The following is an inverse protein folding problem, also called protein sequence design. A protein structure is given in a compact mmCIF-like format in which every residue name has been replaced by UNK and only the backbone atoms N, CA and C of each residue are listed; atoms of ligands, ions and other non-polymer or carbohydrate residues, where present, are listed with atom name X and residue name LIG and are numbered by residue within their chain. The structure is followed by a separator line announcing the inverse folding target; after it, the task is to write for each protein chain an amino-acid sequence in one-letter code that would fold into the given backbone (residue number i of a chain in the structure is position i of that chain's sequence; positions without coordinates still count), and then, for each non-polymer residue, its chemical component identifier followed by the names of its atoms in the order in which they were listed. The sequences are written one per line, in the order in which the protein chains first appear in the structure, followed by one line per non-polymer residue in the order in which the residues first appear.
data_IF_085252037042
#
_entry.id   IF_085252037042
#
_cell.length_a   1.000
_cell.length_b   1.000
_cell.length_c   1.000
_cell.angle_alpha   90.00
_cell.angle_beta   90.00
_cell.angle_gamma   90.00
#
_symmetry.space_group_name_H-M   'P 1'
#
loop_
_entity.id
_entity.type
_entity.pdbx_description
1 polymer ?
#
# COMPACT_ATOMS: atom_id res chain seq x y z
N UNK A 1 -35.42 -61.79 -30.17
CA UNK A 1 -34.72 -63.02 -29.96
C UNK A 1 -33.35 -62.78 -30.52
N UNK A 2 -31.89 -63.51 -30.28
CA UNK A 2 -30.74 -63.29 -29.64
C UNK A 2 -29.98 -62.06 -29.60
N UNK A 3 -29.08 -62.34 -28.25
CA UNK A 3 -28.40 -62.31 -28.00
C UNK A 3 -26.77 -62.55 -28.74
N UNK A 4 -26.10 -61.41 -28.12
CA UNK A 4 -24.13 -62.05 -27.70
C UNK A 4 -23.83 -60.73 -28.97
N UNK A 5 -22.42 -60.45 -28.93
CA UNK A 5 -21.46 -60.77 -27.88
C UNK A 5 -20.35 -59.44 -27.49
N UNK A 6 -19.74 -59.15 -26.82
CA UNK A 6 -18.58 -58.60 -26.40
C UNK A 6 -17.46 -59.15 -26.99
N UNK A 7 -16.32 -58.35 -27.45
CA UNK A 7 -15.29 -58.61 -27.68
C UNK A 7 -14.26 -57.66 -26.65
N UNK A 8 -13.45 -57.82 -25.61
CA UNK A 8 -12.36 -57.36 -25.54
C UNK A 8 -10.87 -57.24 -26.47
N UNK A 9 -10.01 -56.40 -27.13
CA UNK A 9 -9.15 -56.46 -26.94
C UNK A 9 -8.00 -55.11 -25.87
N UNK A 10 -7.48 -56.14 -25.33
CA UNK A 10 -6.20 -55.36 -24.20
C UNK A 10 -4.94 -55.86 -25.58
N UNK A 11 -4.32 -54.34 -25.29
CA UNK A 11 -2.74 -54.34 -25.71
C UNK A 11 -2.13 -54.40 -26.87
N UNK A 12 -1.27 -52.93 -26.83
CA UNK A 12 -0.06 -52.33 -27.57
C UNK A 12 0.14 -50.91 -27.35
N UNK A 13 0.81 -51.03 -26.35
CA UNK A 13 2.27 -50.46 -26.25
C UNK A 13 2.57 -48.72 -25.71
N UNK A 14 2.74 -48.53 -25.15
CA UNK A 14 3.51 -46.91 -24.99
C UNK A 14 3.72 -46.27 -26.24
N UNK A 15 2.91 -45.22 -26.15
CA UNK A 15 3.32 -43.62 -26.82
C UNK A 15 3.67 -43.16 -26.09
N UNK A 16 4.72 -42.64 -26.05
CA UNK A 16 5.65 -41.98 -25.12
C UNK A 16 5.10 -40.19 -25.24
N UNK A 17 4.56 -39.67 -24.42
CA UNK A 17 4.37 -38.62 -24.41
C UNK A 17 5.28 -37.59 -23.47
N UNK A 18 6.52 -37.74 -24.22
CA UNK A 18 8.03 -36.83 -23.35
C UNK A 18 8.23 -35.90 -24.48
N UNK A 19 7.70 -34.92 -24.75
CA UNK A 19 8.17 -33.73 -25.63
C UNK A 19 7.17 -32.50 -26.46
N UNK A 20 6.84 -32.20 -25.19
CA UNK A 20 7.02 -29.74 -25.99
C UNK A 20 5.26 -30.07 -25.00
N UNK A 21 5.60 -29.54 -23.73
CA UNK A 21 5.37 -28.30 -23.02
C UNK A 21 6.28 -27.67 -22.19
N UNK A 22 6.97 -26.82 -23.31
CA UNK A 22 7.91 -25.86 -23.31
C UNK A 22 7.32 -24.58 -23.56
N UNK A 23 7.18 -23.73 -22.83
CA UNK A 23 7.14 -22.35 -23.01
C UNK A 23 5.75 -21.34 -22.84
N UNK A 24 5.00 -20.99 -21.94
CA UNK A 24 4.79 -19.91 -21.51
C UNK A 24 4.55 -19.15 -20.07
N UNK A 25 5.98 -19.91 -18.91
CA UNK A 25 5.50 -18.91 -17.98
C UNK A 25 6.71 -17.71 -18.66
N UNK A 26 6.40 -17.11 -19.05
CA UNK A 26 7.31 -15.80 -19.38
C UNK A 26 7.40 -15.47 -18.24
N UNK A 27 8.82 -15.44 -17.41
CA UNK A 27 9.41 -15.13 -16.01
C UNK A 27 8.92 -13.67 -16.62
N UNK A 28 7.31 -13.25 -16.14
CA UNK A 28 7.53 -11.83 -15.87
C UNK A 28 8.46 -11.22 -15.31
N UNK A 29 9.81 -10.47 -16.16
CA UNK A 29 10.67 -9.73 -15.68
C UNK A 29 10.26 -8.65 -14.44
N UNK A 30 10.20 -9.04 -13.21
CA UNK A 30 9.96 -8.41 -11.99
C UNK A 30 10.11 -6.90 -12.30
N UNK A 31 9.33 -6.58 -12.15
CA UNK A 31 9.69 -4.43 -12.58
C UNK A 31 9.36 -3.86 -11.25
N UNK A 32 10.73 -3.53 -10.86
CA UNK A 32 10.34 -3.03 -9.57
C UNK A 32 9.62 -1.88 -9.80
N UNK A 33 9.12 -2.27 -8.68
CA UNK A 33 7.91 -1.13 -8.40
C UNK A 33 9.24 0.19 -7.52
N UNK A 34 9.13 1.26 -8.01
CA UNK A 34 9.90 2.28 -7.55
C UNK A 34 9.24 3.36 -7.00
N UNK A 35 10.00 4.43 -6.23
CA UNK A 35 9.42 5.35 -5.45
C UNK A 35 8.12 6.03 -6.40
N UNK A 36 8.70 6.49 -7.49
CA UNK A 36 8.10 7.37 -8.44
C UNK A 36 6.20 6.64 -8.51
N UNK A 37 6.33 5.46 -8.87
CA UNK A 37 5.33 4.27 -8.97
C UNK A 37 4.59 4.87 -7.64
N UNK A 38 5.20 4.11 -6.23
CA UNK A 38 3.93 4.71 -4.69
C UNK A 38 3.58 5.70 -5.13
N UNK A 39 4.44 7.35 -5.01
CA UNK A 39 3.58 8.66 -5.11
C UNK A 39 2.36 8.58 -6.51
N UNK A 40 2.40 7.50 -7.02
CA UNK A 40 1.49 7.85 -8.44
C UNK A 40 0.40 6.76 -7.91
N UNK A 41 0.87 5.70 -7.00
CA UNK A 41 -0.12 4.96 -6.72
C UNK A 41 -0.81 5.76 -5.71
N UNK A 42 -0.47 6.37 -4.59
CA UNK A 42 -0.90 7.07 -3.78
C UNK A 42 -1.89 8.22 -4.12
N UNK A 43 -1.53 8.63 -5.41
CA UNK A 43 -2.34 9.82 -6.19
C UNK A 43 -3.86 9.15 -6.49
N UNK A 44 -3.69 8.03 -7.27
CA UNK A 44 -4.70 6.77 -7.83
C UNK A 44 -5.94 6.64 -6.62
N UNK A 45 -4.85 6.16 -5.54
CA UNK A 45 -5.75 6.06 -3.81
C UNK A 45 -6.39 6.88 -3.96
N UNK A 46 -6.18 8.36 -3.71
CA UNK A 46 -6.89 9.30 -3.49
C UNK A 46 -8.03 9.89 -4.39
N UNK A 47 -7.67 9.95 -5.64
CA UNK A 47 -8.79 9.73 -6.46
C UNK A 47 -10.24 8.55 -6.62
N UNK A 48 -9.29 7.22 -6.16
CA UNK A 48 -10.21 6.48 -5.94
C UNK A 48 -11.37 6.44 -4.93
N UNK A 49 -10.76 7.76 -3.84
CA UNK A 49 -11.60 7.45 -2.53
C UNK A 49 -12.32 8.44 -2.77
N UNK A 50 -12.37 9.47 -3.17
CA UNK A 50 -13.25 10.49 -4.34
C UNK A 50 -14.30 9.76 -4.37
N UNK A 51 -14.32 8.66 -5.68
CA UNK A 51 -15.04 8.17 -6.38
C UNK A 51 -15.76 7.41 -5.50
N UNK A 52 -15.58 6.31 -4.75
CA UNK A 52 -15.99 5.25 -3.04
C UNK A 52 -17.08 6.61 -2.56
N UNK A 53 -16.49 7.47 -1.71
CA UNK A 53 -17.51 8.94 -1.26
C UNK A 53 -18.21 9.18 -2.00
N UNK A 54 -18.50 9.35 -3.04
CA UNK A 54 -19.23 9.82 -4.36
C UNK A 54 -20.25 8.73 -4.65
N UNK A 55 -20.06 7.44 -4.31
CA UNK A 55 -20.92 6.05 -4.35
C UNK A 55 -21.33 5.94 -3.39
N UNK A 56 -21.46 6.45 -2.05
CA UNK A 56 -21.91 6.01 -0.59
C UNK A 56 -20.76 4.79 -0.08
N UNK A 57 -19.94 5.00 -0.70
CA UNK A 57 -18.41 3.76 0.15
C UNK A 57 -17.66 4.13 0.99
N UNK A 58 -18.43 5.10 2.38
CA UNK A 58 -17.41 5.64 2.93
C UNK A 58 -16.60 4.90 3.71
N UNK A 59 -17.06 3.58 4.35
CA UNK A 59 -15.76 2.81 4.94
C UNK A 59 -14.55 2.57 4.01
N UNK A 60 -14.98 1.66 2.38
CA UNK A 60 -13.74 1.96 1.78
C UNK A 60 -13.28 3.12 1.23
N UNK A 61 -13.94 4.05 1.01
CA UNK A 61 -13.43 5.46 0.60
C UNK A 61 -12.12 5.83 2.05
N UNK A 62 -12.26 5.88 3.39
CA UNK A 62 -11.75 6.01 3.88
C UNK A 62 -10.14 5.29 4.37
N UNK A 63 -11.00 3.90 4.05
CA UNK A 63 -9.84 2.53 3.63
C UNK A 63 -8.73 3.28 3.02
N UNK A 64 -9.41 3.40 1.52
CA UNK A 64 -8.67 3.31 0.20
C UNK A 64 -7.82 5.13 0.70
N UNK A 65 -8.52 6.02 1.24
CA UNK A 65 -7.60 7.20 1.26
C UNK A 65 -6.26 6.82 2.65
N UNK A 66 -6.48 5.99 3.13
CA UNK A 66 -5.34 6.02 4.37
C UNK A 66 -4.43 4.86 3.85
N UNK A 67 -4.36 4.45 2.80
CA UNK A 67 -3.63 4.22 1.89
C UNK A 67 -2.62 4.75 1.33
N UNK A 68 -3.14 5.70 0.59
CA UNK A 68 -2.77 6.90 -0.04
C UNK A 68 -2.03 8.01 1.08
N UNK A 69 -2.19 7.67 2.28
CA UNK A 69 -1.51 8.92 2.98
C UNK A 69 -0.15 8.15 3.65
N UNK A 70 -0.59 6.53 4.04
CA UNK A 70 0.53 5.86 4.41
C UNK A 70 1.81 6.01 3.09
N UNK A 71 1.73 5.72 1.84
CA UNK A 71 2.43 5.54 0.77
C UNK A 71 2.95 7.43 0.29
N UNK A 72 2.24 8.69 0.63
CA UNK A 72 2.85 10.21 1.27
C UNK A 72 3.50 9.90 1.64
N UNK A 73 3.46 9.33 3.34
CA UNK A 73 4.12 9.63 4.11
C UNK A 73 5.80 8.61 3.91
N UNK A 74 5.63 6.93 3.35
CA UNK A 74 6.60 6.63 3.36
C UNK A 74 7.51 7.33 2.05
N UNK A 75 6.90 7.64 0.60
CA UNK A 75 7.34 8.57 0.07
C UNK A 75 8.21 9.71 0.90
N UNK A 76 8.14 10.30 1.17
CA UNK A 76 8.79 11.86 1.76
C UNK A 76 9.58 11.16 3.07
N UNK A 77 9.60 10.29 3.69
CA UNK A 77 10.18 9.89 4.41
C UNK A 77 11.72 9.49 3.61
N UNK A 78 11.44 8.55 2.28
CA UNK A 78 12.51 8.01 1.05
C UNK A 78 12.87 8.98 0.94
N UNK A 79 12.51 10.13 0.22
CA UNK A 79 13.59 11.54 -0.03
C UNK A 79 14.17 11.85 0.84
N UNK A 80 13.54 12.01 2.31
CA UNK A 80 14.43 12.83 3.28
C UNK A 80 15.85 12.07 2.95
N UNK A 81 15.85 10.45 2.93
CA UNK A 81 16.71 9.96 3.25
C UNK A 81 17.94 9.89 2.21
N UNK A 82 17.49 10.86 0.89
CA UNK A 82 17.87 10.74 -0.67
C UNK A 82 17.60 10.12 -1.66
N UNK A 83 16.71 9.18 -1.29
CA UNK A 83 15.90 8.39 -2.32
C UNK A 83 15.52 9.16 -4.00
N UNK A 84 15.88 8.71 -4.83
CA UNK A 84 15.41 9.28 -6.03
C UNK A 84 13.94 8.54 -6.45
N UNK A 85 13.54 9.37 -7.79
CA UNK A 85 11.82 8.43 -8.01
C UNK A 85 12.31 7.61 -8.92
N UNK A 86 13.21 7.20 -9.57
CA UNK A 86 13.90 5.85 -9.38
C UNK A 86 14.00 4.90 -8.99
N UNK A 87 14.38 5.03 -7.58
CA UNK A 87 14.67 3.97 -7.06
C UNK A 87 14.03 3.04 -6.71
N UNK A 88 14.62 1.62 -6.50
CA UNK A 88 13.52 0.34 -6.22
C UNK A 88 12.80 0.75 -4.96
N UNK A 89 11.76 0.24 -4.36
CA UNK A 89 11.06 0.73 -3.22
C UNK A 89 11.89 -0.40 -2.20
N UNK A 90 11.75 -1.66 -2.63
CA UNK A 90 11.61 -2.59 -1.82
C UNK A 90 12.55 -2.71 -1.11
N UNK A 91 13.76 -2.54 -0.91
CA UNK A 91 14.74 -2.44 -0.22
C UNK A 91 14.53 -0.73 0.92
N UNK A 92 14.07 -0.20 0.69
CA UNK A 92 13.70 1.11 1.22
C UNK A 92 12.39 0.88 2.41
N UNK A 93 11.45 -0.04 1.74
CA UNK A 93 10.39 -0.57 2.76
C UNK A 93 10.77 -1.86 3.77
N UNK A 94 11.91 -2.38 3.54
CA UNK A 94 12.37 -3.30 4.67
C UNK A 94 13.25 -2.48 5.63
N UNK A 95 13.90 -1.44 5.13
CA UNK A 95 14.47 -0.32 5.90
C UNK A 95 13.77 -0.09 6.79
N UNK A 96 12.64 0.66 6.65
CA UNK A 96 11.54 1.35 6.91
C UNK A 96 11.28 0.60 8.28
N UNK A 97 10.81 -0.86 7.86
CA UNK A 97 10.08 -1.84 8.72
C UNK A 97 11.67 -2.39 10.10
N UNK A 98 12.37 -2.26 9.78
CA UNK A 98 13.29 -2.51 10.50
C UNK A 98 13.16 -1.17 11.17
N UNK A 99 13.03 -0.53 11.02
CA UNK A 99 12.88 0.58 11.88
C UNK A 99 11.83 0.90 12.65
N UNK A 100 10.72 0.51 12.30
CA UNK A 100 9.96 0.19 12.98
C UNK A 100 9.58 -1.10 14.11
N UNK A 101 10.18 -2.16 13.79
CA UNK A 101 10.47 -2.92 14.82
C UNK A 101 11.81 -2.62 15.69
N UNK A 102 12.90 -1.72 15.53
CA UNK A 102 13.34 -0.79 16.83
C UNK A 102 13.40 -0.20 17.18
N UNK A 103 12.14 0.78 16.98
CA UNK A 103 11.75 1.66 17.60
C UNK A 103 10.64 1.41 19.37
N UNK A 104 11.06 2.21 20.34
CA UNK A 104 10.59 2.14 21.54
C UNK A 104 9.35 2.51 21.93
N UNK A 105 8.73 3.23 20.86
CA UNK A 105 7.65 3.76 20.77
C UNK A 105 6.24 3.04 20.50
N UNK A 106 5.20 2.92 22.01
CA UNK A 106 4.43 1.77 21.81
C UNK A 106 2.88 1.95 20.47
N UNK A 107 3.30 2.50 19.80
CA UNK A 107 2.32 3.01 19.04
C UNK A 107 1.96 2.01 17.86
N UNK A 108 0.93 1.59 17.64
CA UNK A 108 0.55 0.32 16.95
C UNK A 108 1.35 -0.03 16.10
N UNK A 109 2.02 -0.86 16.03
CA UNK A 109 2.81 -1.62 15.07
C UNK A 109 2.01 -2.41 14.09
N UNK A 110 1.51 -2.08 13.39
CA UNK A 110 1.04 -2.43 12.05
C UNK A 110 2.21 -2.81 10.85
N UNK A 111 3.18 -3.25 11.42
CA UNK A 111 3.98 -3.80 10.48
C UNK A 111 4.60 -2.41 9.67
N UNK A 112 4.62 -1.63 9.89
CA UNK A 112 5.11 -0.23 9.30
C UNK A 112 3.79 0.56 8.01
N UNK A 113 3.02 -0.66 8.68
CA UNK A 113 1.82 0.40 8.06
C UNK A 113 1.09 1.65 8.95
N UNK A 114 1.27 2.29 10.42
CA UNK A 114 0.71 2.63 11.09
C UNK A 114 1.21 4.56 10.77
N UNK A 115 0.10 5.23 10.65
CA UNK A 115 0.55 6.61 10.16
C UNK A 115 1.52 7.17 11.33
N UNK A 116 0.79 7.25 12.59
CA UNK A 116 1.47 7.96 13.58
C UNK A 116 3.31 7.17 13.74
N UNK A 117 3.22 6.64 13.04
CA UNK A 117 4.63 5.63 13.28
C UNK A 117 5.57 6.14 12.18
N UNK A 118 4.92 6.12 10.69
CA UNK A 118 5.53 6.57 9.65
C UNK A 118 5.80 8.85 9.68
N UNK A 119 4.97 9.31 10.64
CA UNK A 119 4.92 10.64 10.75
C UNK A 119 6.12 10.96 12.20
N UNK A 120 6.03 10.14 13.18
CA UNK A 120 7.40 10.09 14.45
C UNK A 120 8.75 9.67 13.07
N UNK A 121 8.32 9.18 12.38
CA UNK A 121 10.14 8.41 11.92
C UNK A 121 10.22 9.82 10.52
N UNK A 122 9.02 10.50 10.13
CA UNK A 122 9.17 11.86 9.10
C UNK A 122 9.71 13.15 10.24
N UNK A 123 9.36 13.27 11.28
CA UNK A 123 10.01 14.14 12.12
C UNK A 123 11.71 13.71 12.42
N UNK A 124 11.68 12.47 13.23
CA UNK A 124 12.62 12.19 13.42
C UNK A 124 13.66 11.83 12.23
N UNK A 125 13.64 11.90 10.61
CA UNK A 125 14.50 12.03 9.62
C UNK A 125 14.41 13.67 9.02
N UNK A 126 13.58 14.45 9.69
CA UNK A 126 13.78 15.90 8.95
C UNK A 126 14.76 16.70 10.46
N UNK A 127 14.96 15.92 11.57
CA UNK A 127 15.36 16.51 12.66
C UNK A 127 16.78 15.87 12.88
N UNK A 128 17.24 14.89 11.55
CA UNK A 128 18.93 14.57 11.60
C UNK A 128 19.34 15.24 10.23
N UNK A 129 18.12 15.53 9.59
CA UNK A 129 18.88 16.75 8.53
C UNK A 129 18.96 18.11 8.54
N UNK A 130 18.41 18.27 9.46
CA UNK A 130 18.57 19.93 10.54
C UNK A 130 17.44 20.79 9.20
N UNK A 131 16.33 19.49 8.96
CA UNK A 131 15.11 20.64 7.98
C UNK A 131 14.24 21.19 9.56
N UNK A 132 13.67 22.40 8.36
CA UNK A 132 12.10 22.78 9.16
C UNK A 132 11.54 21.96 9.83
N UNK A 133 10.86 22.24 11.03
CA UNK A 133 10.22 21.20 11.59
C UNK A 133 8.95 21.21 11.02
N UNK A 134 8.00 20.04 10.90
CA UNK A 134 6.81 19.83 10.37
C UNK A 134 5.54 21.10 10.94
N UNK A 135 4.94 21.73 9.62
CA UNK A 135 3.84 22.57 10.73
C UNK A 135 3.29 21.83 11.28
N UNK A 136 2.26 22.92 12.35
CA UNK A 136 1.54 22.42 13.21
C UNK A 136 0.31 22.04 12.56
N UNK A 137 -0.15 22.26 11.84
CA UNK A 137 -1.01 21.48 10.92
C UNK A 137 -1.28 20.11 10.37
N UNK A 138 0.26 19.91 10.58
CA UNK A 138 0.32 18.15 10.44
C UNK A 138 0.53 17.45 11.17
N UNK A 139 0.50 18.11 12.64
CA UNK A 139 0.28 17.66 13.98
C UNK A 139 -1.28 16.66 13.78
N UNK A 140 -1.77 18.08 13.80
CA UNK A 140 -3.36 17.92 13.96
C UNK A 140 -4.31 16.85 12.96
N UNK A 141 -3.63 17.07 11.25
CA UNK A 141 -4.04 16.02 10.27
C UNK A 141 -4.03 14.77 10.60
N UNK A 142 -2.75 14.24 10.63
CA UNK A 142 -1.92 13.33 11.27
C UNK A 142 -2.87 12.65 12.92
N UNK A 143 -3.06 13.11 13.65
CA UNK A 143 -3.56 12.74 14.66
C UNK A 143 -5.34 12.17 14.71
N UNK A 144 -5.85 12.89 13.56
CA UNK A 144 -7.58 12.98 13.16
C UNK A 144 -7.30 11.64 12.43
N UNK A 145 -6.79 11.17 11.10
CA UNK A 145 -6.35 10.39 10.08
C UNK A 145 -5.94 9.03 11.11
N UNK A 146 -4.88 8.88 11.89
CA UNK A 146 -4.33 7.86 12.47
C UNK A 146 -5.08 7.18 13.50
N UNK A 147 -6.22 8.45 14.10
CA UNK A 147 -7.43 7.31 15.10
C UNK A 147 -8.46 6.50 14.23
N UNK A 148 -8.54 7.26 12.69
CA UNK A 148 -9.81 6.34 12.51
C UNK A 148 -9.55 5.59 11.15
N UNK A 149 -7.72 5.36 10.83
CA UNK A 149 -7.45 4.32 9.89
C UNK A 149 -6.55 3.38 10.64
N UNK A 150 -6.84 1.95 10.09
CA UNK A 150 -5.93 0.85 10.75
C UNK A 150 -6.41 -0.03 9.38
N UNK A 151 -5.10 -1.05 9.21
CA UNK A 151 -5.25 -1.85 7.81
C UNK A 151 -6.40 -2.66 8.18
N UNK A 152 -6.54 -3.18 9.18
CA UNK A 152 -7.60 -3.75 9.81
C UNK A 152 -9.39 -3.51 9.56
N UNK A 153 -9.48 -2.30 8.97
CA UNK A 153 -10.45 -1.59 9.34
C UNK A 153 -11.23 -2.57 7.89
N UNK A 154 -11.06 -2.35 6.75
CA UNK A 154 -11.34 -3.38 5.69
C UNK A 154 -12.47 -4.86 5.90
N UNK A 155 -12.13 -5.08 7.47
CA UNK A 155 -12.86 -6.32 7.68
C UNK A 155 -14.54 -5.95 8.13
N UNK A 156 -13.93 -4.97 8.77
CA UNK A 156 -15.25 -3.79 9.61
C UNK A 156 -16.05 -2.81 8.60
N UNK A 157 -17.34 -2.96 7.82
CA UNK A 157 -17.74 -1.95 6.87
C UNK A 157 -18.44 -0.84 7.91
N UNK A 158 -18.97 -1.03 9.44
CA UNK A 158 -19.94 -0.54 9.74
C UNK A 158 -19.34 0.64 10.58
N UNK A 159 -18.44 1.53 10.58
CA UNK A 159 -18.17 2.87 10.92
C UNK A 159 -17.88 4.34 10.81
N UNK A 160 -18.49 4.05 9.43
CA UNK A 160 -18.32 5.39 8.76
C UNK A 160 -18.96 5.95 8.29
N UNK A 161 -19.32 7.58 8.73
CA UNK A 161 -20.18 8.47 8.54
C UNK A 161 -19.77 8.92 6.96
N UNK A 162 -20.71 9.69 6.26
CA UNK A 162 -20.49 10.56 5.22
C UNK A 162 -19.74 11.89 5.66
N UNK A 163 -19.71 12.82 6.98
CA UNK A 163 -19.14 13.25 7.04
C UNK A 163 -17.71 12.75 7.48
N UNK A 164 -17.44 11.90 7.99
CA UNK A 164 -15.80 11.40 8.77
C UNK A 164 -15.51 11.05 7.73
N UNK A 165 -15.74 10.50 6.23
CA UNK A 165 -15.00 10.12 5.24
C UNK A 165 -14.51 11.28 4.56
N UNK A 166 -15.38 12.41 4.37
CA UNK A 166 -15.13 13.97 3.81
C UNK A 166 -14.22 14.48 4.77
N UNK A 167 -14.17 14.20 5.71
CA UNK A 167 -13.01 15.04 6.25
C UNK A 167 -11.83 14.38 6.47
N UNK A 168 -11.84 13.07 6.46
CA UNK A 168 -10.40 12.09 6.75
C UNK A 168 -10.17 12.71 5.25
N UNK A 169 -10.62 12.20 3.93
CA UNK A 169 -10.31 12.24 2.59
C UNK A 169 -9.36 13.72 2.33
N UNK A 170 -10.11 14.92 3.17
CA UNK A 170 -9.35 16.31 3.00
C UNK A 170 -8.33 16.34 3.54
N UNK A 171 -8.27 15.91 4.86
CA UNK A 171 -6.68 15.45 5.56
C UNK A 171 -5.94 15.06 4.64
N UNK A 172 -6.34 13.76 3.60
CA UNK A 172 -4.90 13.43 2.87
C UNK A 172 -5.12 14.03 1.70
N UNK A 173 -5.85 14.66 1.68
CA UNK A 173 -5.54 15.79 0.15
C UNK A 173 -4.83 17.02 0.69
N UNK A 174 -4.61 17.20 1.97
CA UNK A 174 -3.39 18.39 2.59
C UNK A 174 -2.46 17.52 2.50
N UNK A 175 -2.32 16.37 3.34
CA UNK A 175 -0.90 15.92 2.76
C UNK A 175 -0.56 15.58 1.81
N UNK A 176 -1.23 15.34 0.66
CA UNK A 176 -0.61 15.02 -0.92
C UNK A 176 -0.32 16.44 -1.58
N UNK A 177 -1.06 17.12 -1.01
CA UNK A 177 -1.13 18.83 -1.47
C UNK A 177 0.53 19.50 -0.84
N UNK A 178 0.77 18.89 0.30
CA UNK A 178 1.95 19.42 1.29
C UNK A 178 2.93 18.25 1.02
N UNK A 179 3.08 17.37 0.00
CA UNK A 179 3.98 16.17 0.03
C UNK A 179 5.37 16.54 -0.11
N UNK A 180 5.82 17.44 -1.37
CA UNK A 180 6.57 18.19 -1.74
C UNK A 180 7.47 19.16 -0.61
N UNK A 181 6.42 19.87 0.01
CA UNK A 181 7.62 20.45 1.29
C UNK A 181 7.66 19.29 2.39
N UNK A 182 6.98 18.27 2.52
CA UNK A 182 7.14 17.51 3.76
C UNK A 182 8.64 16.73 3.10
N UNK A 183 8.95 16.37 1.88
CA UNK A 183 10.06 15.42 1.48
C UNK A 183 11.31 16.44 1.39
N UNK A 184 11.30 17.88 1.07
CA UNK A 184 12.37 18.73 1.43
C UNK A 184 12.99 19.80 2.76
#
# INVERSE_FOLDING_TARGET
MQKRSAQSFAGFENGDYRGCSMGYRAVLQAHHETVQDLELSAKRRLDEAWVLHAAQKYHTAIYVAGLAAEMYLKTACFFLDGARPSHPVAALLTQLRKNAYASPSKVDYEGGHGLSFLAEELKFRRKNHRLRQTPRRFRRVIAQIATDWFIGMRYRPGSATRENAAVFITNVRWLALNHTYLRS
#
